data_IF_831610655924
#
_entry.id   IF_831610655924
#
_cell.length_a   1.000
_cell.length_b   1.000
_cell.length_c   1.000
_cell.angle_alpha   90.00
_cell.angle_beta   90.00
_cell.angle_gamma   90.00
#
_symmetry.space_group_name_H-M   'P 1'
#
loop_
_entity.id
_entity.type
_entity.pdbx_description
1 polymer ?
#
# COMPACT_ATOMS: atom_id res chain seq x y z
N UNK A 1 0.79 -7.98 6.92
CA UNK A 1 1.04 -9.19 5.73
C UNK A 1 -0.35 -8.98 5.26
N UNK A 2 -0.75 -7.99 3.65
CA UNK A 2 -1.60 -8.35 2.57
C UNK A 2 -2.35 -9.38 2.13
N UNK A 3 -2.83 -9.94 2.52
CA UNK A 3 -3.57 -11.55 2.05
C UNK A 3 -4.67 -12.13 2.63
N UNK A 4 -4.75 -13.28 1.95
CA UNK A 4 -6.37 -14.01 2.58
C UNK A 4 -5.86 -15.22 3.60
N UNK A 5 -4.79 -15.24 3.93
CA UNK A 5 -4.86 -16.39 4.87
C UNK A 5 -4.69 -15.67 6.16
N UNK A 6 -6.21 -15.96 6.67
CA UNK A 6 -6.45 -15.21 8.13
C UNK A 6 -5.79 -16.00 9.35
N UNK A 7 -5.55 -17.52 8.69
CA UNK A 7 -5.23 -18.27 9.94
C UNK A 7 -3.54 -17.92 10.23
N UNK A 8 -2.94 -17.35 9.46
CA UNK A 8 -1.74 -17.26 9.48
C UNK A 8 -1.34 -15.53 9.20
N UNK A 9 -2.57 -14.09 10.33
CA UNK A 9 -2.04 -13.71 10.93
C UNK A 9 -2.16 -12.15 9.18
N UNK A 10 -2.54 -12.89 8.32
CA UNK A 10 -2.69 -11.79 6.83
C UNK A 10 -4.15 -11.16 7.03
N UNK A 11 -4.33 -10.09 6.74
CA UNK A 11 -5.44 -9.07 6.56
C UNK A 11 -5.99 -9.22 5.19
N UNK A 12 -7.21 -9.19 4.70
CA UNK A 12 -7.45 -8.64 3.08
C UNK A 12 -7.28 -7.04 2.88
N UNK A 13 -7.27 -6.45 3.79
CA UNK A 13 -7.55 -5.10 3.69
C UNK A 13 -6.19 -4.51 4.62
N UNK A 14 -6.13 -3.32 4.31
CA UNK A 14 -4.82 -2.59 4.98
C UNK A 14 -5.15 -1.00 4.89
N UNK A 15 -5.21 -0.20 5.86
CA UNK A 15 -5.68 1.80 5.92
C UNK A 15 -3.72 1.87 5.90
N UNK A 16 -4.03 2.91 5.13
CA UNK A 16 -2.58 3.57 4.98
C UNK A 16 -2.89 4.54 5.36
N UNK A 17 -2.92 5.90 6.93
CA UNK A 17 -2.99 7.27 7.16
C UNK A 17 -2.45 8.11 6.05
N UNK A 18 -3.25 9.26 6.07
CA UNK A 18 -2.92 10.27 5.66
C UNK A 18 -1.90 11.09 5.76
N UNK A 19 -0.73 11.23 4.99
CA UNK A 19 0.34 11.82 4.86
C UNK A 19 1.76 10.74 5.10
N UNK A 20 0.96 9.37 5.07
CA UNK A 20 1.89 8.04 5.38
C UNK A 20 2.66 7.42 4.22
N UNK A 21 3.81 7.48 4.31
CA UNK A 21 4.65 6.82 3.85
C UNK A 21 4.32 5.31 3.06
N UNK A 22 4.21 4.87 1.86
CA UNK A 22 3.52 3.38 1.29
C UNK A 22 4.75 2.90 0.05
N UNK A 23 4.78 1.78 0.62
CA UNK A 23 5.57 0.65 -0.78
C UNK A 23 5.21 -0.50 -0.05
N UNK A 24 4.75 -1.60 -1.66
CA UNK A 24 4.26 -2.78 -1.81
C UNK A 24 5.07 -3.61 -2.60
N UNK A 25 4.93 -4.58 -2.71
CA UNK A 25 5.54 -5.72 -3.22
C UNK A 25 4.83 -7.06 -3.62
N UNK A 26 4.73 -7.18 -4.75
CA UNK A 26 4.36 -9.10 -4.80
C UNK A 26 5.27 -10.10 -3.82
N UNK A 27 4.38 -10.94 -3.08
CA UNK A 27 5.45 -11.98 -2.51
C UNK A 27 5.10 -13.26 -3.36
N UNK A 28 4.32 -13.15 -4.85
CA UNK A 28 4.61 -14.14 -5.84
C UNK A 28 4.64 -13.72 -7.09
N UNK A 29 4.04 -14.51 -8.11
CA UNK A 29 3.61 -14.28 -9.96
C UNK A 29 3.52 -12.44 -9.81
N UNK A 30 2.13 -12.54 -9.43
CA UNK A 30 1.60 -11.23 -9.22
C UNK A 30 0.68 -11.09 -7.69
N UNK A 31 0.40 -9.89 -7.56
CA UNK A 31 -0.88 -9.39 -6.92
C UNK A 31 -1.53 -8.49 -7.57
N UNK A 32 -2.77 -8.68 -7.27
CA UNK A 32 -4.37 -8.04 -7.59
C UNK A 32 -4.76 -7.00 -6.64
N UNK A 33 -4.89 -5.63 -6.06
CA UNK A 33 -5.71 -5.07 -5.05
C UNK A 33 -6.30 -4.11 -5.66
N UNK A 34 -7.32 -3.78 -5.11
CA UNK A 34 -8.10 -2.19 -5.05
C UNK A 34 -7.18 -1.15 -3.86
N UNK A 35 -7.20 0.00 -4.80
CA UNK A 35 -6.98 1.12 -3.79
C UNK A 35 -8.08 2.17 -3.60
N UNK A 36 -8.77 2.58 -2.45
CA UNK A 36 -9.61 3.39 -2.40
C UNK A 36 -9.26 4.69 -1.83
N UNK A 37 -8.96 5.76 -2.15
CA UNK A 37 -8.55 7.46 -1.66
C UNK A 37 -9.24 8.02 -1.00
N UNK A 38 -9.36 8.69 0.47
CA UNK A 38 -10.07 9.57 0.88
C UNK A 38 -9.88 10.88 1.38
N UNK A 39 -9.58 11.94 0.85
CA UNK A 39 -10.55 12.65 -0.24
C UNK A 39 -9.80 11.80 -1.65
N UNK A 40 -11.03 12.15 -2.25
CA UNK A 40 -10.40 11.60 -3.99
C UNK A 40 -8.88 12.31 -4.01
N UNK A 41 -8.60 11.45 -5.43
CA UNK A 41 -7.08 11.22 -5.20
C UNK A 41 -6.85 12.26 -6.39
N UNK A 42 -5.51 13.44 -5.66
CA UNK A 42 -5.42 14.37 -6.97
C UNK A 42 -3.50 14.26 -6.59
N UNK A 43 -3.21 14.33 -7.81
CA UNK A 43 -1.80 14.26 -8.86
C UNK A 43 -1.10 15.66 -7.45
N UNK A 44 -2.20 17.06 -7.24
CA UNK A 44 -1.31 17.80 -6.88
C UNK A 44 -0.96 17.38 -4.95
N UNK A 45 -1.52 16.63 -4.79
CA UNK A 45 -1.78 15.79 -2.99
C UNK A 45 -0.53 14.24 -3.25
N UNK A 46 0.54 14.41 -4.38
CA UNK A 46 0.65 13.01 -4.90
C UNK A 46 2.18 13.61 -4.07
N UNK A 47 3.07 12.22 -3.36
CA UNK A 47 4.77 13.30 -3.44
C UNK A 47 5.23 11.43 -3.47
N UNK A 48 6.24 11.40 -4.50
CA UNK A 48 7.39 10.08 -4.60
C UNK A 48 8.85 10.88 -3.83
N UNK A 49 8.71 9.50 -3.00
CA UNK A 49 10.34 9.73 -2.53
C UNK A 49 11.66 9.57 -3.75
N UNK A 50 12.31 10.14 -3.35
CA UNK A 50 13.68 9.88 -4.09
C UNK A 50 14.36 8.71 -4.14
N UNK A 51 14.67 8.07 -5.33
CA UNK A 51 15.43 6.82 -5.68
C UNK A 51 15.98 6.44 -4.90
N UNK A 52 16.38 5.13 -4.36
CA UNK A 52 16.84 4.39 -3.34
C UNK A 52 16.48 4.63 -1.97
N UNK A 53 15.05 5.26 -1.69
CA UNK A 53 14.61 5.85 -0.36
C UNK A 53 13.38 4.18 -0.01
N UNK A 54 13.52 4.17 1.27
CA UNK A 54 12.42 3.19 1.36
C UNK A 54 11.91 3.39 2.62
N UNK A 55 10.70 3.50 2.95
CA UNK A 55 9.77 3.31 4.19
C UNK A 55 9.94 2.37 5.49
N UNK A 56 10.54 2.27 6.30
CA UNK A 56 10.73 1.95 7.49
C UNK A 56 9.83 0.68 7.88
#
# INVERSE_FOLDING_TARGET
>A
MLGANFLRGERAQAVIPANGWQAAESLGAYTLVGCTVAPGFDYASFEMAPPGWSPG
#
